data_IF_367366465324
#
_entry.id   IF_367366465324
#
_cell.length_a   1.000
_cell.length_b   1.000
_cell.length_c   1.000
_cell.angle_alpha   90.00
_cell.angle_beta   90.00
_cell.angle_gamma   90.00
#
_symmetry.space_group_name_H-M   'P 1'
#
loop_
_entity.id
_entity.type
_entity.pdbx_description
1 polymer ?
#
# COMPACT_ATOMS: atom_id res chain seq x y z
N UNK A 1 56.47 48.29 -24.06
CA UNK A 1 54.95 48.17 -24.30
C UNK A 1 54.84 46.93 -24.04
N UNK A 2 53.94 46.63 -22.45
CA UNK A 2 54.02 45.16 -21.95
C UNK A 2 52.21 45.04 -22.01
N UNK A 3 51.96 44.00 -22.60
CA UNK A 3 50.39 43.53 -23.09
C UNK A 3 50.06 42.55 -21.87
N UNK A 4 49.09 43.26 -21.38
CA UNK A 4 48.58 42.62 -20.09
C UNK A 4 47.47 41.62 -21.06
N UNK A 5 47.35 40.25 -20.10
CA UNK A 5 46.38 39.50 -21.20
C UNK A 5 45.40 39.17 -20.00
N UNK A 6 44.30 39.56 -19.97
CA UNK A 6 43.20 39.58 -19.40
C UNK A 6 42.34 38.01 -19.77
N UNK A 7 42.73 37.34 -18.45
CA UNK A 7 41.93 35.84 -18.86
C UNK A 7 40.16 36.35 -18.21
N UNK A 8 39.19 35.87 -19.14
CA UNK A 8 38.07 35.75 -18.90
C UNK A 8 38.03 34.50 -18.13
N UNK A 9 37.80 34.29 -17.03
CA UNK A 9 37.23 33.01 -16.33
C UNK A 9 35.80 33.06 -16.46
N UNK A 10 34.98 32.52 -17.48
CA UNK A 10 33.74 32.30 -17.24
C UNK A 10 33.23 31.04 -16.45
N UNK A 11 33.30 31.25 -15.12
CA UNK A 11 32.35 30.02 -14.40
C UNK A 11 30.99 29.61 -14.70
N UNK A 12 31.12 28.60 -15.54
CA UNK A 12 29.77 27.75 -15.42
C UNK A 12 29.24 27.46 -14.27
N UNK A 13 28.42 28.08 -13.84
CA UNK A 13 27.80 27.26 -12.83
C UNK A 13 27.10 26.22 -13.33
N UNK A 14 27.43 25.55 -12.97
CA UNK A 14 26.55 23.51 -13.05
C UNK A 14 25.30 24.02 -12.03
N UNK A 15 24.38 24.28 -12.12
CA UNK A 15 22.62 24.73 -11.39
C UNK A 15 22.52 22.76 -11.19
N UNK A 16 22.83 21.77 -10.67
CA UNK A 16 22.59 21.18 -10.53
C UNK A 16 20.80 20.84 -9.82
N UNK A 17 20.27 20.70 -11.03
CA UNK A 17 18.87 19.90 -11.09
C UNK A 17 18.74 19.24 -10.22
N UNK A 18 18.42 19.37 -8.58
CA UNK A 18 18.09 17.91 -7.62
C UNK A 18 17.14 17.66 -8.23
N UNK A 19 17.07 16.29 -8.73
CA UNK A 19 15.92 15.41 -9.27
C UNK A 19 14.99 15.64 -7.88
N UNK A 20 13.59 16.49 -8.39
CA UNK A 20 12.42 15.97 -7.29
C UNK A 20 12.07 14.61 -6.92
N UNK A 21 12.11 14.91 -5.87
CA UNK A 21 11.90 13.06 -5.12
C UNK A 21 10.61 12.97 -5.41
N UNK A 22 10.02 12.57 -6.14
CA UNK A 22 8.43 11.33 -6.09
C UNK A 22 8.56 10.78 -4.89
N UNK A 23 8.11 11.51 -3.93
CA UNK A 23 8.16 10.26 -2.45
C UNK A 23 6.55 9.15 -2.29
N UNK A 24 5.55 9.75 -2.71
CA UNK A 24 4.59 8.65 -2.84
C UNK A 24 4.89 7.95 -4.24
N UNK A 25 5.87 7.74 -4.54
CA UNK A 25 5.96 7.11 -6.41
C UNK A 25 4.44 7.29 -7.04
N UNK A 26 4.00 8.12 -7.32
CA UNK A 26 2.91 8.37 -8.22
C UNK A 26 3.69 7.92 -9.50
N UNK A 27 4.28 7.96 -10.22
CA UNK A 27 5.34 7.64 -11.30
C UNK A 27 5.43 6.11 -11.27
N UNK A 28 5.11 5.26 -10.69
CA UNK A 28 4.69 3.57 -10.34
C UNK A 28 4.05 3.07 -11.44
N UNK A 29 2.54 3.60 -11.14
CA UNK A 29 1.53 3.08 -11.97
C UNK A 29 1.13 4.08 -12.81
N UNK A 30 1.85 4.98 -13.31
CA UNK A 30 0.99 6.34 -14.05
C UNK A 30 0.87 5.42 -15.93
N UNK A 31 2.02 5.31 -16.30
CA UNK A 31 2.37 4.76 -17.55
C UNK A 31 1.32 3.29 -17.79
N UNK A 32 1.08 2.69 -16.86
CA UNK A 32 0.00 1.47 -16.77
C UNK A 32 -1.46 1.71 -16.54
N UNK A 33 -1.76 2.87 -15.62
CA UNK A 33 -3.34 3.44 -15.71
C UNK A 33 -3.22 3.77 -17.48
N UNK A 34 -2.53 4.35 -17.64
CA UNK A 34 -3.23 4.83 -18.97
C UNK A 34 -3.22 3.93 -19.96
N UNK A 35 -2.57 2.73 -19.97
CA UNK A 35 -3.06 1.63 -20.68
C UNK A 35 -3.80 0.64 -20.66
N UNK A 36 -4.86 0.86 -19.40
CA UNK A 36 -6.19 -0.02 -18.92
C UNK A 36 -7.33 0.40 -20.02
N UNK A 37 -7.87 -0.38 -21.05
CA UNK A 37 -8.47 0.15 -21.87
C UNK A 37 -10.11 -0.78 -21.83
N UNK A 38 -10.20 -1.53 -20.59
CA UNK A 38 -11.18 -2.23 -20.15
C UNK A 38 -11.54 -2.02 -19.09
N UNK A 39 -13.23 -2.53 -18.74
CA UNK A 39 -13.89 -2.24 -17.33
C UNK A 39 -12.61 -3.06 -16.24
N UNK A 40 -12.35 -2.25 -15.43
CA UNK A 40 -11.63 -2.71 -13.87
C UNK A 40 -13.07 -3.46 -12.70
N UNK A 41 -12.90 -4.59 -12.82
CA UNK A 41 -13.71 -5.10 -11.67
C UNK A 41 -13.29 -4.69 -10.33
N UNK A 42 -11.95 -4.87 -10.31
CA UNK A 42 -11.95 -4.29 -8.66
C UNK A 42 -9.94 -3.62 -8.32
N UNK A 43 -9.83 -2.43 -7.99
CA UNK A 43 -8.55 -2.01 -7.80
C UNK A 43 -7.82 -2.83 -6.13
N UNK A 44 -6.95 -3.64 -6.18
CA UNK A 44 -5.95 -3.86 -5.21
C UNK A 44 -5.05 -2.82 -4.58
N UNK A 45 -5.58 -2.05 -3.77
CA UNK A 45 -4.63 -0.81 -3.22
C UNK A 45 -4.13 -1.39 -1.70
N UNK A 46 -2.79 -1.08 -1.75
CA UNK A 46 -2.23 -2.06 -0.72
C UNK A 46 -0.23 -1.68 -0.70
N UNK A 47 0.74 -2.20 0.29
CA UNK A 47 1.76 -2.15 0.28
C UNK A 47 2.42 -3.32 -0.40
N UNK A 48 4.04 -3.88 0.26
CA UNK A 48 4.40 -4.87 -0.88
C UNK A 48 3.44 -6.39 -0.56
N UNK A 49 2.52 -6.68 0.38
CA UNK A 49 1.74 -7.76 0.25
C UNK A 49 1.02 -7.60 -0.83
N UNK A 50 -0.03 -6.37 -1.52
CA UNK A 50 -0.89 -6.13 -2.55
C UNK A 50 0.83 -6.33 -4.04
N UNK A 51 1.37 -5.49 -3.83
CA UNK A 51 2.40 -5.30 -4.73
C UNK A 51 3.07 -6.85 -5.41
N UNK A 52 3.45 -7.30 -4.54
CA UNK A 52 4.03 -9.54 -4.71
C UNK A 52 2.27 -10.00 -5.01
N UNK A 53 1.38 -9.63 -4.45
CA UNK A 53 0.44 -10.81 -5.25
C UNK A 53 -0.19 -10.64 -6.15
N UNK A 54 -0.07 -9.57 -6.74
CA UNK A 54 0.10 -8.78 -8.61
C UNK A 54 1.08 -9.10 -8.84
N UNK A 55 2.11 -9.58 -8.71
CA UNK A 55 3.53 -9.96 -9.15
C UNK A 55 3.11 -11.87 -9.53
N UNK A 56 3.13 -12.33 -8.40
CA UNK A 56 2.93 -13.84 -8.14
C UNK A 56 2.00 -14.65 -8.72
N UNK A 57 0.53 -13.84 -9.02
CA UNK A 57 -0.41 -14.57 -9.17
C UNK A 57 -0.94 -13.11 -10.52
N UNK A 58 -0.12 -13.10 -11.44
CA UNK A 58 -0.62 -11.78 -12.94
C UNK A 58 -1.95 -12.84 -12.92
N UNK A 59 -2.27 -14.00 -13.14
CA UNK A 59 -3.28 -15.08 -13.62
C UNK A 59 -4.59 -14.48 -13.08
N UNK A 60 -4.43 -14.64 -12.01
CA UNK A 60 -5.70 -14.56 -10.85
C UNK A 60 -6.44 -12.69 -11.38
N UNK A 61 -5.38 -11.85 -11.12
CA UNK A 61 -5.57 -10.60 -11.54
C UNK A 61 -5.99 -10.59 -12.95
N UNK A 62 -5.67 -10.95 -13.65
CA UNK A 62 -5.71 -10.83 -15.22
C UNK A 62 -7.24 -11.13 -15.85
N UNK A 63 -7.90 -12.21 -15.31
CA UNK A 63 -8.75 -13.18 -15.42
C UNK A 63 -9.99 -12.75 -14.78
N UNK A 64 -9.60 -11.93 -13.76
CA UNK A 64 -10.80 -11.62 -12.70
C UNK A 64 -11.14 -9.84 -13.15
N UNK A 65 -10.26 -9.47 -14.02
CA UNK A 65 -10.21 -7.88 -14.39
C UNK A 65 -9.75 -7.29 -13.14
N UNK A 66 -9.13 -7.85 -12.06
CA UNK A 66 -8.70 -6.85 -11.16
C UNK A 66 -7.01 -6.53 -11.64
N UNK A 67 -6.96 -5.17 -10.99
CA UNK A 67 -5.61 -4.12 -10.83
C UNK A 67 -4.79 -4.00 -9.42
N UNK A 68 -3.75 -4.74 -9.49
CA UNK A 68 -2.68 -4.81 -8.39
C UNK A 68 -2.22 -3.24 -8.26
N UNK A 69 -2.36 -2.38 -7.22
CA UNK A 69 -1.89 -0.86 -7.48
C UNK A 69 -1.42 -1.14 -5.68
N UNK A 70 -0.47 -2.09 -5.20
CA UNK A 70 0.48 -2.31 -3.96
C UNK A 70 1.76 -1.31 -4.99
N UNK A 71 2.38 -0.75 -3.50
CA UNK A 71 3.91 0.04 -3.42
C UNK A 71 4.27 -0.45 -2.17
N UNK A 72 5.44 -1.33 -2.48
CA UNK A 72 6.56 -1.79 -1.37
C UNK A 72 6.74 -0.87 -0.32
N UNK A 73 6.69 -0.72 1.09
CA UNK A 73 6.94 -0.09 1.80
C UNK A 73 6.47 1.50 2.45
N UNK A 74 4.99 1.14 1.38
CA UNK A 74 4.18 2.17 1.89
C UNK A 74 3.54 2.34 2.80
N UNK A 75 3.03 3.84 3.58
CA UNK A 75 2.17 3.65 4.68
C UNK A 75 0.63 4.54 4.20
N UNK A 76 -0.34 4.17 5.13
CA UNK A 76 -1.82 4.84 4.76
C UNK A 76 -2.13 5.83 4.40
N UNK A 77 -0.89 6.50 4.45
CA UNK A 77 -0.94 8.08 4.40
C UNK A 77 -0.60 8.73 3.13
N UNK A 78 0.59 7.54 2.30
CA UNK A 78 1.02 7.56 0.90
C UNK A 78 -0.01 6.88 0.48
N UNK A 79 -0.34 5.77 0.26
CA UNK A 79 -1.83 5.39 -0.28
C UNK A 79 -2.77 6.47 -0.08
N UNK A 80 -3.54 6.96 0.49
CA UNK A 80 -4.36 7.69 0.44
C UNK A 80 -4.06 9.22 -0.80
N UNK A 81 -2.95 9.69 -0.72
CA UNK A 81 -2.29 10.48 -1.16
C UNK A 81 -2.10 9.74 -3.08
N UNK A 82 -1.73 9.34 -2.94
CA UNK A 82 -2.01 8.42 -4.17
C UNK A 82 -3.09 7.60 -5.29
N UNK A 83 -4.60 7.44 -4.30
CA UNK A 83 -5.49 7.17 -4.08
C UNK A 83 -6.90 7.74 -5.22
N UNK A 84 -6.55 8.83 -5.48
CA UNK A 84 -6.84 9.38 -6.81
C UNK A 84 -6.61 8.86 -8.11
N UNK A 85 -4.68 9.24 -7.96
CA UNK A 85 -4.64 8.42 -9.52
C UNK A 85 -4.76 6.99 -9.88
N UNK A 86 -4.50 5.98 -8.61
CA UNK A 86 -4.53 4.68 -8.87
C UNK A 86 -6.02 3.57 -8.82
N UNK A 87 -6.95 4.65 -8.07
CA UNK A 87 -8.26 3.88 -8.03
C UNK A 87 -9.42 4.62 -8.64
N UNK A 88 -9.62 5.68 -8.37
CA UNK A 88 -10.72 6.68 -8.86
C UNK A 88 -10.30 7.10 -10.38
N UNK A 89 -8.88 7.65 -10.82
CA UNK A 89 -8.90 7.46 -12.39
C UNK A 89 -9.20 6.61 -12.85
N UNK A 90 -9.49 4.96 -12.54
CA UNK A 90 -9.35 4.15 -13.34
C UNK A 90 -10.95 3.75 -13.15
N UNK A 91 -11.84 4.18 -12.37
CA UNK A 91 -13.60 3.90 -12.39
C UNK A 91 -13.97 2.63 -12.28
N UNK A 92 -12.97 1.52 -11.28
CA UNK A 92 -13.31 0.47 -10.43
C UNK A 92 -14.57 0.47 -10.05
N UNK A 93 -15.39 -1.09 -10.03
CA UNK A 93 -16.49 -1.10 -9.79
C UNK A 93 -16.15 -1.36 -8.10
N UNK A 94 -15.37 -1.47 -7.23
CA UNK A 94 -14.88 -2.10 -6.35
C UNK A 94 -13.35 -1.56 -5.90
N UNK A 95 -12.78 -1.49 -4.57
CA UNK A 95 -11.54 -1.17 -4.48
C UNK A 95 -11.43 -2.02 -2.90
N UNK A 96 -10.25 -2.58 -3.06
CA UNK A 96 -9.98 -3.72 -1.77
C UNK A 96 -9.03 -2.84 -1.04
N UNK A 97 -9.13 -2.61 -0.21
CA UNK A 97 -8.01 -1.72 0.75
C UNK A 97 -7.41 -2.64 1.86
N UNK A 98 -5.96 -3.01 1.70
CA UNK A 98 -5.08 -3.93 2.91
C UNK A 98 -3.87 -2.77 3.01
N UNK A 99 -3.82 -1.66 4.37
CA UNK A 99 -3.12 -1.10 4.77
C UNK A 99 -2.82 -1.01 5.93
N UNK A 100 -1.80 -1.01 6.76
CA UNK A 100 -1.64 -0.56 7.81
C UNK A 100 -0.13 -1.37 8.47
N UNK A 101 0.33 -2.20 7.44
CA UNK A 101 1.27 -3.07 7.86
C UNK A 101 2.81 -1.95 8.71
N UNK A 102 2.96 -1.27 7.34
CA UNK A 102 4.27 -0.12 7.28
C UNK A 102 3.69 0.61 8.36
N UNK A 103 2.91 0.76 8.54
CA UNK A 103 2.51 2.19 9.69
C UNK A 103 2.45 1.90 10.84
N UNK A 104 2.34 0.71 11.55
CA UNK A 104 2.83 -0.07 12.51
C UNK A 104 3.96 -0.31 12.79
N UNK A 105 4.41 -0.83 11.83
CA UNK A 105 5.97 -1.07 11.59
C UNK A 105 7.25 0.17 11.80
N UNK A 106 5.99 1.78 11.89
CA UNK A 106 6.62 2.66 11.83
C UNK A 106 7.55 2.78 10.24
N UNK A 107 7.20 2.79 9.52
CA UNK A 107 8.40 3.38 8.21
C UNK A 107 8.35 4.40 7.71
N UNK A 108 7.60 5.45 8.02
CA UNK A 108 7.61 7.08 8.23
C UNK A 108 7.78 7.48 9.40
N UNK A 109 8.10 6.80 10.39
CA UNK A 109 7.79 7.38 12.18
C UNK A 109 6.37 6.89 12.16
N UNK A 110 6.48 7.36 13.97
CA UNK A 110 5.17 6.91 14.79
C UNK A 110 4.10 7.36 14.36
N UNK A 111 2.55 6.84 14.03
CA UNK A 111 1.72 7.26 13.71
C UNK A 111 0.65 6.54 14.76
N UNK A 112 -0.30 7.45 15.21
CA UNK A 112 -1.77 6.80 16.09
C UNK A 112 -2.67 5.55 15.19
N UNK A 113 -3.19 4.82 16.04
CA UNK A 113 -4.19 4.32 15.07
C UNK A 113 -4.86 4.75 14.90
N UNK A 114 -5.55 5.46 15.48
CA UNK A 114 -7.35 6.39 15.02
C UNK A 114 -6.51 7.10 13.55
N UNK A 115 -5.34 7.96 13.80
CA UNK A 115 -5.04 8.53 12.65
C UNK A 115 -4.60 7.28 11.25
N UNK A 116 -4.18 6.31 11.48
CA UNK A 116 -3.81 4.83 10.25
C UNK A 116 -5.44 4.60 10.20
N UNK A 117 -6.19 4.61 11.10
CA UNK A 117 -7.77 4.11 10.52
C UNK A 117 -8.15 5.51 9.95
N UNK A 118 -8.15 6.48 9.79
CA UNK A 118 -8.33 7.98 10.00
C UNK A 118 -8.05 7.87 8.07
N UNK A 119 -7.02 7.67 7.91
CA UNK A 119 -6.47 7.51 6.24
C UNK A 119 -7.46 5.69 5.49
N UNK A 120 -7.51 5.29 6.65
CA UNK A 120 -8.07 3.91 5.62
C UNK A 120 -9.49 4.63 5.62
N UNK A 121 -10.11 5.42 6.20
CA UNK A 121 -11.79 5.87 6.06
C UNK A 121 -11.44 6.86 5.04
N UNK A 122 -11.26 7.83 5.16
CA UNK A 122 -10.86 8.59 4.06
C UNK A 122 -10.65 8.37 2.89
N UNK A 123 -9.77 7.27 2.49
CA UNK A 123 -10.03 6.22 0.92
C UNK A 123 -11.57 5.66 0.94
N UNK A 124 -12.22 4.90 2.16
CA UNK A 124 -13.13 4.02 2.21
C UNK A 124 -14.73 5.53 1.74
N UNK A 125 -14.55 6.77 1.93
CA UNK A 125 -15.05 8.10 1.88
C UNK A 125 -15.05 8.34 0.60
N UNK A 126 -13.88 8.29 -0.33
CA UNK A 126 -13.38 9.18 -1.17
C UNK A 126 -14.02 8.02 -2.30
N UNK A 127 -13.84 6.68 -2.21
CA UNK A 127 -14.19 5.81 -2.85
C UNK A 127 -16.17 5.65 -3.26
N UNK A 128 -16.91 5.70 -2.16
CA UNK A 128 -18.05 5.88 -1.76
C UNK A 128 -18.70 6.98 -2.63
N UNK A 129 -17.97 8.18 -3.15
CA UNK A 129 -18.32 9.56 -2.95
C UNK A 129 -18.36 9.00 -4.99
N UNK A 130 -17.30 8.63 -4.86
CA UNK A 130 -16.73 7.87 -6.66
C UNK A 130 -18.19 7.15 -7.17
N UNK A 131 -18.47 6.24 -6.65
CA UNK A 131 -19.89 5.17 -6.55
C UNK A 131 -18.46 4.03 -6.56
N UNK A 132 -17.65 3.79 -6.00
CA UNK A 132 -16.53 2.84 -5.99
C UNK A 132 -17.17 2.08 -4.48
N UNK A 133 -17.41 0.57 -4.53
CA UNK A 133 -18.07 -0.23 -3.18
C UNK A 133 -16.44 -0.24 -2.77
N UNK A 134 -16.18 0.04 -1.58
CA UNK A 134 -15.09 -0.34 -0.83
C UNK A 134 -15.07 -1.62 0.15
N UNK A 135 -13.90 -2.25 0.24
CA UNK A 135 -13.99 -3.72 0.93
C UNK A 135 -12.06 -3.39 1.45
N UNK A 136 -12.81 -3.68 2.58
CA UNK A 136 -11.51 -3.58 3.64
C UNK A 136 -10.97 -5.12 4.01
N UNK A 137 -9.50 -5.00 4.21
CA UNK A 137 -8.96 -6.40 4.41
C UNK A 137 -8.78 -6.02 6.01
N UNK A 138 -8.37 -6.89 6.99
CA UNK A 138 -7.35 -7.24 8.13
C UNK A 138 -5.98 -6.37 7.45
N UNK A 139 -5.40 -6.15 8.41
CA UNK A 139 -3.77 -6.41 8.22
C UNK A 139 -3.44 -7.86 8.97
N UNK A 140 -2.88 -8.13 7.39
CA UNK A 140 -2.18 -9.82 8.14
C UNK A 140 -1.22 -10.15 9.28
N UNK A 141 -1.41 -11.54 9.92
CA UNK A 141 -1.31 -11.54 11.39
C UNK A 141 0.97 -11.39 11.06
N UNK A 142 1.46 -11.00 11.70
CA UNK A 142 3.19 -11.01 12.02
C UNK A 142 3.29 -11.05 13.33
N UNK A 143 3.43 -11.99 13.89
CA UNK A 143 4.48 -11.50 15.06
C UNK A 143 5.13 -10.66 15.66
N UNK A 144 6.19 -10.55 14.30
CA UNK A 144 7.25 -9.39 14.65
C UNK A 144 7.64 -8.79 13.37
N UNK A 145 7.97 -7.58 13.08
CA UNK A 145 8.55 -7.03 11.92
C UNK A 145 10.59 -7.17 12.12
N UNK A 146 10.97 -7.92 11.14
CA UNK A 146 12.23 -8.14 10.95
C UNK A 146 13.04 -6.78 11.08
N UNK A 147 12.44 -5.76 10.33
CA UNK A 147 13.05 -4.53 10.51
C UNK A 147 12.82 -3.53 11.61
N UNK A 148 11.86 -3.80 12.81
CA UNK A 148 11.48 -2.94 13.42
C UNK A 148 11.34 -3.99 15.10
N UNK A 149 12.30 -4.90 15.99
CA UNK A 149 11.53 -6.04 16.38
C UNK A 149 11.44 -4.88 17.72
N UNK A 150 11.65 -3.93 17.70
CA UNK A 150 10.69 -3.22 19.36
C UNK A 150 9.36 -2.98 19.11
N UNK A 151 8.86 -3.11 17.99
CA UNK A 151 7.62 -2.87 18.07
C UNK A 151 6.34 -4.30 18.39
N UNK A 152 5.74 -4.21 19.09
CA UNK A 152 4.90 -5.41 19.66
C UNK A 152 3.60 -5.70 18.77
N UNK A 153 4.15 -6.44 17.38
CA UNK A 153 3.58 -6.41 15.86
C UNK A 153 1.86 -6.24 16.00
N UNK A 154 2.47 -8.55 16.75
CA UNK A 154 1.32 -9.07 17.24
C UNK A 154 0.12 -8.49 17.77
N UNK A 155 0.12 -7.79 19.07
CA UNK A 155 -0.84 -7.19 19.08
C UNK A 155 -1.29 -6.16 18.86
N UNK A 156 -0.44 -4.86 18.34
CA UNK A 156 -1.12 -3.59 17.31
C UNK A 156 -1.70 -4.08 16.70
N UNK A 157 -1.26 -5.22 15.38
CA UNK A 157 -2.05 -5.65 14.12
C UNK A 157 -3.59 -6.13 15.14
N UNK A 158 -3.36 -6.94 15.97
CA UNK A 158 -5.10 -7.18 16.30
C UNK A 158 -5.85 -5.77 17.26
N UNK A 159 -5.21 -4.94 17.68
CA UNK A 159 -6.17 -3.69 17.54
C UNK A 159 -6.33 -2.86 16.78
N UNK A 160 -5.39 -2.74 15.48
CA UNK A 160 -5.65 -1.71 14.43
C UNK A 160 -7.07 -2.77 13.70
N UNK A 161 -6.82 -3.89 13.46
CA UNK A 161 -7.85 -5.02 12.78
C UNK A 161 -9.58 -4.29 13.71
N UNK A 162 -9.58 -4.98 15.23
CA UNK A 162 -10.45 -4.72 15.56
C UNK A 162 -11.10 -3.10 15.91
N UNK A 163 -9.99 -2.16 15.18
CA UNK A 163 -10.65 -0.78 15.24
C UNK A 163 -11.23 -0.73 13.02
N UNK A 164 -10.70 -1.36 12.41
CA UNK A 164 -11.07 -1.45 11.20
C UNK A 164 -12.25 -2.09 10.72
N UNK A 165 -12.30 -3.58 11.40
CA UNK A 165 -13.64 -3.79 11.16
C UNK A 165 -15.01 -3.45 12.19
N UNK A 166 -14.75 -2.60 13.09
CA UNK A 166 -15.90 -1.87 13.75
C UNK A 166 -16.38 -0.74 12.87
N UNK A 167 -15.10 -0.28 12.49
CA UNK A 167 -15.69 0.90 11.32
C UNK A 167 -16.57 0.51 10.29
N UNK A 168 -15.55 -0.80 9.53
CA UNK A 168 -16.49 -1.46 8.16
C UNK A 168 -18.18 -1.61 8.84
N UNK A 169 -18.31 -2.26 9.88
CA UNK A 169 -19.72 -2.53 10.21
C UNK A 169 -20.51 -1.13 10.52
N UNK A 170 -20.01 -0.80 10.71
CA UNK A 170 -20.75 1.25 11.32
C UNK A 170 -21.41 1.59 9.95
N UNK A 171 -20.44 1.59 9.40
CA UNK A 171 -20.37 1.93 7.71
C UNK A 171 -20.61 1.24 6.69
N UNK A 172 -21.45 -0.12 7.21
CA UNK A 172 -21.62 -1.25 5.47
C UNK A 172 -21.07 -1.67 5.28
N UNK A 173 -19.28 -1.42 5.09
CA UNK A 173 -18.73 -1.69 4.15
C UNK A 173 -17.86 -3.26 4.49
N UNK A 174 -18.06 -3.81 3.49
CA UNK A 174 -17.30 -5.36 3.40
C UNK A 174 -16.56 -4.97 4.54
N UNK A 175 -15.63 -6.99 4.72
CA UNK A 175 -14.89 -6.74 5.71
C UNK A 175 -14.46 -7.93 5.52
N UNK A 176 -12.77 -8.33 5.00
CA UNK A 176 -12.14 -9.65 4.81
C UNK A 176 -11.76 -9.76 5.86
N UNK A 177 -11.77 -10.77 6.52
CA UNK A 177 -10.61 -11.12 8.10
C UNK A 177 -9.57 -12.23 7.55
N UNK A 178 -8.74 -12.02 6.82
CA UNK A 178 -7.38 -12.47 7.11
C UNK A 178 -6.48 -13.25 7.90
N UNK A 179 -6.53 -12.60 8.84
CA UNK A 179 -5.88 -12.19 9.87
C UNK A 179 -6.38 -13.98 10.47
N UNK A 180 -7.74 -13.73 10.59
CA UNK A 180 -8.06 -15.08 11.54
C UNK A 180 -7.76 -16.36 10.94
N UNK A 181 -7.71 -15.99 9.54
CA UNK A 181 -7.69 -16.98 8.57
C UNK A 181 -5.92 -17.58 8.77
N UNK A 182 -5.27 -17.01 8.74
CA UNK A 182 -3.75 -17.36 8.45
C UNK A 182 -2.88 -16.76 10.00
N UNK A 183 -3.46 -16.54 10.82
CA UNK A 183 -2.67 -16.88 11.87
C UNK A 183 -2.27 -18.28 12.90
N UNK A 184 -1.13 -17.91 13.33
CA UNK A 184 -0.35 -19.60 14.09
C UNK A 184 -1.07 -18.88 15.78
N UNK A 185 -0.83 -19.93 16.42
CA UNK A 185 -1.11 -19.50 17.76
C UNK A 185 -0.13 -18.68 18.65
N UNK A 186 0.63 -17.68 18.19
CA UNK A 186 1.39 -16.38 18.38
C UNK A 186 0.71 -15.50 17.94
N UNK A 187 -0.38 -15.73 16.82
CA UNK A 187 -0.94 -14.52 16.23
C UNK A 187 -0.14 -14.04 14.92
N UNK A 188 0.63 -14.79 14.21
CA UNK A 188 2.27 -14.38 13.45
C UNK A 188 1.42 -15.40 12.35
N UNK A 189 2.13 -14.57 11.27
CA UNK A 189 2.35 -15.93 9.43
C UNK A 189 2.85 -16.43 10.00
N UNK A 190 2.31 -18.26 9.81
CA UNK A 190 3.22 -19.31 9.91
C UNK A 190 4.10 -19.35 8.98
N UNK A 191 5.13 -20.07 9.16
CA UNK A 191 6.72 -19.89 7.92
C UNK A 191 6.59 -20.86 7.35
N UNK A 192 4.79 -21.99 6.89
CA UNK A 192 4.57 -22.81 5.58
C UNK A 192 3.82 -21.52 4.42
N UNK A 193 3.35 -19.94 5.58
CA UNK A 193 3.08 -19.41 4.36
C UNK A 193 3.73 -17.94 4.14
N UNK A 194 4.89 -17.95 4.79
CA UNK A 194 5.86 -16.62 4.97
C UNK A 194 7.06 -17.13 5.47
N UNK A 195 8.13 -16.52 4.60
CA UNK A 195 9.36 -16.54 4.85
C UNK A 195 10.26 -15.96 5.47
N UNK A 196 9.77 -14.47 5.73
CA UNK A 196 10.18 -13.81 6.69
C UNK A 196 9.11 -13.29 8.13
N UNK A 197 7.46 -14.17 7.41
CA UNK A 197 6.60 -13.45 8.71
C UNK A 197 5.95 -12.57 8.41
N UNK A 198 6.12 -11.90 7.32
CA UNK A 198 5.34 -11.22 7.04
C UNK A 198 4.67 -10.67 5.78
N UNK A 199 5.52 -11.60 5.01
CA UNK A 199 5.04 -11.52 3.45
C UNK A 199 4.98 -12.66 2.79
N UNK A 200 3.25 -12.66 2.31
CA UNK A 200 2.81 -14.23 1.79
C UNK A 200 3.83 -14.99 0.63
N UNK A 201 3.78 -15.77 0.38
CA UNK A 201 3.93 -17.00 -0.30
C UNK A 201 3.29 -17.51 -1.43
N UNK A 202 3.08 -17.69 -2.88
CA UNK A 202 2.30 -18.50 -3.57
C UNK A 202 1.02 -18.96 -3.06
N UNK A 203 1.36 -20.17 -2.03
CA UNK A 203 0.04 -20.73 -1.30
C UNK A 203 -0.53 -19.87 -0.44
N UNK A 204 0.23 -18.96 0.32
CA UNK A 204 -0.68 -18.38 1.55
C UNK A 204 -1.94 -17.29 0.12
N UNK A 205 -1.29 -16.20 -0.99
CA UNK A 205 -2.34 -16.23 -1.95
C UNK A 205 -3.08 -16.55 -2.25
N UNK A 206 -3.21 -18.25 -2.72
CA UNK A 206 -4.12 -19.14 -2.96
C UNK A 206 -5.21 -19.36 -1.67
N UNK A 207 -4.86 -19.01 -0.66
CA UNK A 207 -6.41 -19.18 0.68
C UNK A 207 -6.73 -17.52 0.42
N UNK A 208 -5.94 -16.51 0.13
CA UNK A 208 -6.57 -15.12 -0.17
C UNK A 208 -7.41 -15.04 -1.25
N UNK A 209 -7.53 -15.83 -2.06
CA UNK A 209 -8.68 -15.71 -3.06
C UNK A 209 -9.75 -16.23 -3.16
#
# INVERSE_FOLDING_TARGET
MKKIFLCLLTGLCLSGVSAQRDWAQFAKYEAANRRIDYPVKAVFMGNSITDNWALMDSVFFAEHRFVGRGISGQTSAEMLVRFRQDVIGLSPEAVVIMAGTNDLAQNNGYIALENILGNIASMCELAKLHKIRPILCSVLPAYRFGWRQEVPAADRIIELNGMIERYARENGISYVDYHSALKDGRNGLPEKYSGDGVHPNPECYKIME
#
